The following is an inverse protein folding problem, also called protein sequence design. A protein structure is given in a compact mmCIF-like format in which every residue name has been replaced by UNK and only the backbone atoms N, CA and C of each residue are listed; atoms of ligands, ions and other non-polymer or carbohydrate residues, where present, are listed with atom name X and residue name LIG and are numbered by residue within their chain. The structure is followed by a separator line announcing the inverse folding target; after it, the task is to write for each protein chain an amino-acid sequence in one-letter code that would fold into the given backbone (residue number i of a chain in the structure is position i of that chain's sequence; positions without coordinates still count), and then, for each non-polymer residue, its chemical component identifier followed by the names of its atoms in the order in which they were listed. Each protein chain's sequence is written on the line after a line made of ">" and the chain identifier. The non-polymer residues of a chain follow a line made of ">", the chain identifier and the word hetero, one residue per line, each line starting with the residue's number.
data_IF_209893037681
#
_entry.id   IF_209893037681
#
_cell.length_a   1.000
_cell.length_b   1.000
_cell.length_c   1.000
_cell.angle_alpha   90.00
_cell.angle_beta   90.00
_cell.angle_gamma   90.00
#
_symmetry.space_group_name_H-M   'P 1'
#
loop_
_entity.id
_entity.type
_entity.pdbx_description
1 polymer ?
#
# COMPACT_ATOMS: atom_id res chain seq x y z
N UNK A 1 -34.67 11.81 38.11
CA UNK A 1 -33.24 12.20 37.59
C UNK A 1 -32.11 10.81 38.19
N UNK A 2 -31.90 9.66 37.66
CA UNK A 2 -31.01 9.09 37.92
C UNK A 2 -29.56 9.09 36.61
N UNK A 3 -28.68 9.71 37.59
CA UNK A 3 -27.06 10.05 36.42
C UNK A 3 -26.24 8.69 36.68
N UNK A 4 -26.55 8.10 35.30
CA UNK A 4 -25.36 7.00 35.18
C UNK A 4 -23.72 7.46 35.15
N UNK A 5 -22.69 6.50 36.01
CA UNK A 5 -21.44 7.22 35.62
C UNK A 5 -20.88 6.77 34.77
N UNK A 6 -20.06 7.60 34.67
CA UNK A 6 -19.05 7.69 33.47
C UNK A 6 -18.01 6.97 33.69
N UNK A 7 -17.71 5.98 32.83
CA UNK A 7 -16.98 4.88 33.08
C UNK A 7 -15.63 5.71 32.01
N UNK A 8 -14.85 6.24 32.55
CA UNK A 8 -13.56 6.81 32.29
C UNK A 8 -12.84 5.32 31.72
N UNK A 9 -13.00 5.44 30.13
CA UNK A 9 -12.54 4.75 29.05
C UNK A 9 -11.32 5.38 28.22
N UNK A 10 -10.31 4.91 28.88
CA UNK A 10 -9.22 5.57 28.06
C UNK A 10 -8.38 5.87 26.63
N UNK A 11 -8.62 7.22 26.08
CA UNK A 11 -9.31 6.75 24.64
C UNK A 11 -7.89 6.67 23.64
N UNK A 12 -6.60 6.46 24.13
CA UNK A 12 -5.78 6.28 23.94
C UNK A 12 -6.13 4.49 24.00
N UNK A 13 -6.47 3.53 24.89
CA UNK A 13 -6.45 2.32 24.99
C UNK A 13 -7.96 1.74 23.21
N UNK A 14 -8.75 2.59 23.13
CA UNK A 14 -9.56 2.44 22.14
C UNK A 14 -8.96 3.12 20.88
N UNK A 15 -8.17 3.55 20.77
CA UNK A 15 -8.03 4.46 19.91
C UNK A 15 -6.58 3.06 19.11
N UNK A 16 -5.20 2.72 20.22
CA UNK A 16 -4.69 1.61 20.20
C UNK A 16 -5.11 -0.03 19.39
N UNK A 17 -6.45 0.19 20.33
CA UNK A 17 -7.01 -1.81 19.35
C UNK A 17 -8.17 -1.52 18.47
N UNK A 18 -7.79 -0.11 17.88
CA UNK A 18 -8.26 -0.45 16.13
C UNK A 18 -7.36 0.03 15.49
N UNK A 19 -6.19 0.29 15.83
CA UNK A 19 -4.58 0.62 14.98
C UNK A 19 -4.03 -0.23 15.05
N UNK A 20 -3.76 -1.23 15.98
CA UNK A 20 -3.06 -2.52 16.12
C UNK A 20 -2.81 -3.27 14.75
N UNK A 21 -2.41 -3.11 14.07
CA UNK A 21 -1.95 -4.28 12.92
C UNK A 21 -1.69 -5.53 13.38
N UNK A 22 -2.37 -6.32 14.05
CA UNK A 22 -1.96 -7.66 14.88
C UNK A 22 -3.19 -8.26 13.97
N UNK A 23 -2.72 -9.13 13.08
CA UNK A 23 -4.10 -9.58 12.40
C UNK A 23 -4.55 -11.13 12.55
N UNK A 24 -5.20 -11.19 13.88
CA UNK A 24 -6.22 -12.52 14.06
C UNK A 24 -7.20 -12.95 13.31
N UNK A 25 -7.80 -14.14 13.34
CA UNK A 25 -8.44 -15.15 12.46
C UNK A 25 -9.86 -14.46 12.42
N UNK A 26 -10.71 -15.17 11.26
CA UNK A 26 -11.91 -14.53 11.59
C UNK A 26 -11.95 -16.31 11.21
N UNK A 27 -12.27 -17.28 11.96
CA UNK A 27 -12.92 -18.96 11.88
C UNK A 27 -14.26 -18.76 10.61
N UNK A 28 -14.16 -19.48 9.76
CA UNK A 28 -14.66 -20.22 8.83
C UNK A 28 -14.26 -21.75 8.89
N UNK A 29 -15.78 -22.43 10.20
CA UNK A 29 -15.48 -23.69 9.96
C UNK A 29 -16.91 -24.17 9.16
N UNK A 30 -16.47 -25.29 7.94
CA UNK A 30 -17.20 -25.67 6.99
C UNK A 30 -16.99 -27.01 6.48
N UNK A 31 -17.53 -27.88 6.06
CA UNK A 31 -17.54 -29.41 6.01
C UNK A 31 -16.27 -30.15 4.24
N UNK A 32 -15.86 -30.84 4.31
CA UNK A 32 -15.34 -31.26 3.20
C UNK A 32 -16.60 -32.44 2.20
N UNK A 33 -16.79 -31.80 1.37
CA UNK A 33 -17.55 -33.71 0.18
C UNK A 33 -16.97 -33.15 -0.91
N UNK A 34 -16.11 -34.06 -1.55
CA UNK A 34 -15.68 -35.04 -2.52
C UNK A 34 -16.50 -34.75 -3.72
N UNK A 35 -15.83 -35.16 -4.98
CA UNK A 35 -15.29 -36.37 -5.37
C UNK A 35 -14.80 -36.10 -6.39
N UNK A 36 -13.02 -36.75 -6.84
CA UNK A 36 -12.72 -37.17 -8.39
C UNK A 36 -12.84 -37.07 -9.48
N UNK A 37 -11.49 -36.75 -10.44
CA UNK A 37 -11.24 -36.95 -12.29
C UNK A 37 -10.74 -35.41 -12.73
N UNK A 38 -9.73 -35.47 -13.55
CA UNK A 38 -8.48 -36.91 -13.79
C UNK A 38 -8.41 -37.42 -15.11
N UNK A 39 -7.00 -36.33 -15.70
CA UNK A 39 -6.72 -36.70 -16.91
C UNK A 39 -5.85 -36.45 -17.08
N UNK A 40 -4.70 -37.01 -17.63
CA UNK A 40 -3.56 -36.31 -18.28
C UNK A 40 -2.93 -36.63 -19.56
N UNK A 41 -1.90 -35.45 -20.47
CA UNK A 41 -1.80 -36.31 -21.90
C UNK A 41 -0.19 -35.20 -21.65
N UNK A 42 0.62 -35.88 -22.52
CA UNK A 42 2.04 -36.02 -23.13
C UNK A 42 1.78 -34.65 -24.42
N UNK A 43 3.14 -34.43 -24.89
CA UNK A 43 4.51 -34.51 -24.60
C UNK A 43 5.14 -33.57 -25.66
N UNK A 44 6.35 -32.81 -25.72
CA UNK A 44 7.35 -32.22 -26.35
C UNK A 44 6.68 -30.87 -27.45
N UNK A 45 7.36 -30.40 -28.33
CA UNK A 45 8.77 -30.45 -28.90
C UNK A 45 9.46 -29.37 -28.54
N UNK A 46 10.79 -29.30 -29.43
CA UNK A 46 12.21 -28.34 -28.76
C UNK A 46 12.44 -28.15 -30.35
N UNK A 47 12.96 -26.60 -30.36
CA UNK A 47 13.77 -25.85 -31.36
C UNK A 47 15.08 -24.99 -30.87
N UNK A 48 16.20 -25.54 -31.40
CA UNK A 48 17.52 -25.05 -31.18
C UNK A 48 17.94 -23.93 -32.41
N UNK A 49 18.74 -23.17 -31.61
CA UNK A 49 19.53 -22.66 -32.73
C UNK A 49 21.31 -22.00 -32.36
N UNK A 50 21.92 -22.30 -33.51
CA UNK A 50 23.45 -21.92 -32.99
C UNK A 50 23.81 -20.36 -32.93
N UNK A 51 24.78 -19.91 -32.11
CA UNK A 51 26.29 -20.32 -31.95
C UNK A 51 27.16 -18.70 -32.66
N UNK A 52 28.49 -18.80 -32.46
CA UNK A 52 29.48 -18.22 -32.64
C UNK A 52 29.45 -16.52 -31.59
N UNK A 53 30.67 -15.54 -31.63
CA UNK A 53 32.15 -16.43 -31.59
C UNK A 53 32.90 -15.81 -30.75
N UNK A 54 34.04 -15.78 -30.28
CA UNK A 54 35.30 -15.41 -29.95
C UNK A 54 35.61 -14.08 -29.38
N UNK A 55 36.85 -13.59 -28.73
CA UNK A 55 37.70 -14.17 -27.88
C UNK A 55 39.06 -13.24 -27.03
N UNK A 56 39.76 -13.71 -26.29
CA UNK A 56 40.52 -12.32 -25.78
C UNK A 56 41.40 -13.14 -24.28
N UNK A 57 42.80 -13.64 -24.36
CA UNK A 57 43.50 -13.22 -23.14
C UNK A 57 44.07 -12.20 -23.22
N UNK A 58 44.43 -12.10 -21.12
CA UNK A 58 45.78 -11.72 -21.04
C UNK A 58 45.95 -11.38 -19.39
N UNK A 59 47.30 -11.51 -18.81
CA UNK A 59 47.43 -11.81 -17.46
C UNK A 59 48.75 -10.79 -16.69
N UNK A 60 48.98 -10.62 -15.61
CA UNK A 60 48.96 -11.97 -14.44
C UNK A 60 49.04 -11.20 -12.90
N UNK A 61 50.02 -10.72 -12.04
CA UNK A 61 49.69 -11.60 -10.91
C UNK A 61 50.58 -10.13 -9.55
N UNK A 62 50.38 -10.66 -8.65
CA UNK A 62 51.09 -9.93 -7.32
C UNK A 62 50.50 -9.46 -5.43
N UNK A 63 50.72 -10.40 -4.96
CA UNK A 63 51.11 -10.59 -2.95
C UNK A 63 51.53 -8.88 -2.58
N UNK A 64 51.34 -8.88 -1.65
CA UNK A 64 50.75 -9.32 -0.09
C UNK A 64 50.93 -8.42 1.65
N UNK A 65 50.50 -9.47 2.48
CA UNK A 65 50.37 -9.42 3.95
C UNK A 65 50.04 -8.41 4.76
N UNK A 66 49.95 -8.88 6.36
CA UNK A 66 49.58 -8.37 7.43
C UNK A 66 50.45 -8.35 8.58
N UNK A 67 49.69 -8.03 9.75
CA UNK A 67 49.21 -7.09 11.14
C UNK A 67 49.97 -6.26 12.29
N UNK A 68 49.06 -6.93 13.18
CA UNK A 68 48.09 -6.15 14.37
C UNK A 68 49.09 -5.09 15.35
N UNK A 69 47.75 -4.66 15.77
CA UNK A 69 46.98 -4.71 17.85
C UNK A 69 45.85 -4.37 18.10
N UNK A 70 46.23 -4.72 19.48
CA UNK A 70 44.84 -4.74 20.10
C UNK A 70 44.45 -3.42 21.23
N UNK A 71 43.97 -3.20 22.24
CA UNK A 71 42.14 -3.53 22.40
C UNK A 71 41.20 -2.32 23.16
N UNK A 72 40.39 -2.67 23.22
CA UNK A 72 39.01 -2.07 24.22
C UNK A 72 38.71 -2.94 25.76
N UNK A 73 38.33 -2.74 26.56
CA UNK A 73 37.83 -2.98 27.69
C UNK A 73 36.43 -3.60 27.52
N UNK A 74 36.33 -4.89 28.64
CA UNK A 74 34.81 -5.64 28.72
C UNK A 74 33.74 -4.73 29.03
N UNK A 75 32.83 -5.05 28.82
CA UNK A 75 31.32 -4.81 29.20
C UNK A 75 30.64 -5.91 29.72
N UNK A 76 29.60 -6.25 30.69
CA UNK A 76 29.36 -7.91 31.46
C UNK A 76 28.43 -8.40 30.29
N UNK A 77 27.89 -8.36 29.32
CA UNK A 77 26.78 -8.62 28.57
C UNK A 77 27.28 -9.93 27.52
N UNK A 78 28.87 -10.36 27.95
CA UNK A 78 29.27 -11.12 27.31
C UNK A 78 28.93 -12.68 28.06
N UNK A 79 28.17 -12.99 28.50
CA UNK A 79 27.52 -14.25 29.68
C UNK A 79 26.67 -15.24 28.62
N UNK A 80 25.78 -14.07 27.98
CA UNK A 80 24.62 -15.04 27.31
C UNK A 80 25.18 -15.05 25.72
N UNK A 81 26.12 -14.71 24.84
CA UNK A 81 26.51 -14.81 23.69
C UNK A 81 27.45 -15.97 23.63
N UNK A 82 27.97 -16.54 24.75
CA UNK A 82 29.08 -17.22 24.63
C UNK A 82 28.94 -18.90 24.37
N UNK A 83 27.66 -19.60 23.32
CA UNK A 83 27.36 -20.24 23.20
C UNK A 83 26.96 -20.94 21.97
N UNK A 84 26.93 -19.92 20.64
CA UNK A 84 26.83 -20.75 19.35
C UNK A 84 27.79 -19.49 18.50
N UNK A 85 28.76 -19.67 18.45
CA UNK A 85 29.43 -18.98 17.06
C UNK A 85 30.12 -19.39 16.36
N UNK A 86 29.59 -20.65 15.76
CA UNK A 86 29.43 -21.89 14.58
C UNK A 86 28.82 -20.91 13.60
N UNK A 87 29.61 -20.19 12.03
CA UNK A 87 28.91 -20.35 11.17
C UNK A 87 27.82 -19.87 10.53
N UNK A 88 27.73 -18.41 10.35
CA UNK A 88 26.71 -17.60 9.37
C UNK A 88 27.89 -17.70 7.83
N UNK A 89 27.72 -19.29 7.26
CA UNK A 89 27.63 -19.82 6.21
C UNK A 89 26.78 -19.23 5.44
N UNK A 90 27.37 -18.40 4.69
CA UNK A 90 26.28 -17.74 3.32
C UNK A 90 25.79 -18.75 2.66
N UNK A 91 24.77 -19.32 2.98
CA UNK A 91 24.63 -20.52 2.51
C UNK A 91 23.82 -20.21 0.93
N UNK A 92 24.63 -20.35 -0.04
CA UNK A 92 24.42 -20.33 -1.30
C UNK A 92 23.38 -21.64 -1.90
N UNK A 93 22.20 -21.26 -1.45
CA UNK A 93 21.11 -22.28 -1.85
C UNK A 93 20.77 -21.95 -3.17
N UNK A 94 20.70 -23.17 -3.79
CA UNK A 94 20.54 -23.30 -5.80
C UNK A 94 18.63 -22.33 -5.52
N UNK A 95 18.62 -22.00 -6.79
CA UNK A 95 17.20 -21.31 -6.96
C UNK A 95 16.42 -22.65 -6.69
N UNK A 96 16.97 -23.61 -6.62
CA UNK A 96 15.55 -24.79 -6.94
C UNK A 96 15.40 -25.57 -5.48
N UNK A 97 16.36 -25.47 -4.95
CA UNK A 97 16.55 -25.47 -3.30
C UNK A 97 16.08 -24.05 -2.57
N UNK A 98 15.56 -23.35 -2.85
CA UNK A 98 15.09 -22.25 -2.57
C UNK A 98 13.89 -22.41 -2.76
N UNK A 99 12.82 -22.81 -3.92
CA UNK A 99 11.85 -23.06 -4.44
C UNK A 99 11.31 -24.24 -3.85
N UNK A 100 12.25 -25.54 -3.50
CA UNK A 100 11.57 -26.61 -2.77
C UNK A 100 11.30 -26.33 -1.17
N UNK A 101 12.28 -25.71 -0.67
CA UNK A 101 11.90 -25.27 0.48
C UNK A 101 10.59 -24.49 0.75
N UNK A 102 10.50 -22.87 -0.10
CA UNK A 102 9.61 -22.75 -0.15
C UNK A 102 8.42 -23.22 -0.28
N UNK A 103 8.04 -23.94 -1.55
CA UNK A 103 6.87 -24.93 -1.44
C UNK A 103 6.34 -25.63 -0.36
N UNK A 104 7.71 -26.47 0.25
CA UNK A 104 7.46 -27.11 0.99
C UNK A 104 6.88 -26.54 2.34
N UNK A 105 7.25 -25.30 3.35
CA UNK A 105 6.84 -24.71 3.74
C UNK A 105 5.26 -23.99 3.56
N UNK A 106 5.22 -24.04 2.51
CA UNK A 106 3.46 -23.93 1.63
C UNK A 106 2.53 -24.59 2.03
N UNK A 107 3.12 -25.60 1.76
CA UNK A 107 2.18 -26.75 1.18
C UNK A 107 2.27 -27.93 3.14
N UNK A 108 3.29 -28.11 3.52
CA UNK A 108 3.37 -28.83 4.93
C UNK A 108 3.42 -28.20 6.16
N UNK A 109 3.23 -26.64 5.78
CA UNK A 109 3.11 -25.60 6.88
C UNK A 109 2.08 -24.93 7.00
N UNK A 110 0.90 -25.05 7.52
CA UNK A 110 -0.37 -24.04 8.50
C UNK A 110 -0.12 -22.48 8.88
N UNK A 111 1.43 -22.49 8.65
CA UNK A 111 1.97 -20.86 8.80
C UNK A 111 1.27 -19.91 7.72
N UNK A 112 1.21 -19.71 6.88
CA UNK A 112 0.67 -19.41 5.95
C UNK A 112 -1.08 -19.27 5.93
N UNK A 113 -1.03 -17.22 5.83
CA UNK A 113 -2.30 -17.47 6.62
C UNK A 113 -2.92 -16.73 5.20
N UNK A 114 -4.03 -17.49 4.92
CA UNK A 114 -5.14 -17.00 3.37
C UNK A 114 -5.59 -15.94 4.05
N UNK A 115 -5.19 -14.19 2.76
CA UNK A 115 -6.18 -13.21 2.76
C UNK A 115 -6.81 -12.78 1.57
N UNK A 116 -7.69 -12.50 1.61
CA UNK A 116 -8.65 -12.17 0.33
C UNK A 116 -8.48 -10.72 -0.03
N UNK A 117 -7.99 -10.32 -1.55
CA UNK A 117 -7.70 -8.91 -1.39
C UNK A 117 -8.38 -8.66 -2.16
N UNK A 118 -8.83 -7.25 -2.08
CA UNK A 118 -10.24 -6.76 -3.03
C UNK A 118 -10.26 -5.90 -4.06
N UNK A 119 -10.45 -6.27 -5.01
CA UNK A 119 -10.26 -5.10 -6.80
C UNK A 119 -11.36 -4.17 -6.16
N UNK A 120 -10.49 -2.98 -6.67
CA UNK A 120 -11.39 -1.96 -7.37
C UNK A 120 -12.12 -2.40 -8.58
N UNK A 121 -13.13 -2.32 -8.57
CA UNK A 121 -14.05 -2.02 -10.16
C UNK A 121 -14.08 -1.31 -10.73
N UNK A 122 -13.45 -1.02 -12.01
CA UNK A 122 -13.15 0.40 -12.79
C UNK A 122 -14.17 0.55 -14.29
N UNK A 123 -15.14 0.99 -13.35
CA UNK A 123 -16.31 0.91 -15.08
C UNK A 123 -16.56 2.11 -16.03
N UNK A 124 -15.87 2.18 -16.87
CA UNK A 124 -15.28 3.66 -17.66
C UNK A 124 -16.46 2.99 -19.12
N UNK A 125 -17.82 4.16 -18.57
CA UNK A 125 -18.01 4.56 -20.47
C UNK A 125 -18.53 5.96 -21.05
N UNK A 126 -17.81 5.71 -22.05
CA UNK A 126 -18.12 6.73 -22.64
C UNK A 126 -19.17 7.44 -23.09
N UNK A 127 -19.17 8.63 -23.67
CA UNK A 127 -20.51 9.48 -23.52
C UNK A 127 -21.10 8.94 -25.19
N UNK A 128 -19.90 8.48 -25.79
CA UNK A 128 -20.33 8.05 -27.60
C UNK A 128 -20.26 6.52 -27.35
N UNK A 129 -20.80 5.95 -26.57
CA UNK A 129 -20.72 4.02 -26.62
C UNK A 129 -21.75 4.28 -25.59
N UNK A 130 -22.43 2.97 -26.15
CA UNK A 130 -23.47 2.50 -25.93
C UNK A 130 -23.15 1.66 -24.20
N UNK A 131 -22.32 0.83 -24.89
CA UNK A 131 -21.57 0.02 -23.40
C UNK A 131 -20.66 0.73 -22.91
N UNK A 132 -20.44 0.31 -21.31
CA UNK A 132 -18.60 1.02 -21.11
C UNK A 132 -17.82 -0.34 -20.75
N UNK A 133 -16.27 0.08 -20.45
CA UNK A 133 -15.49 -1.56 -20.38
C UNK A 133 -15.22 -1.42 -18.61
N UNK A 134 -15.41 -2.62 -18.50
CA UNK A 134 -14.87 -2.86 -16.99
C UNK A 134 -13.16 -3.28 -17.13
N UNK A 135 -12.58 -2.95 -16.14
CA UNK A 135 -11.35 -3.04 -15.88
C UNK A 135 -11.37 -3.40 -14.06
N UNK A 136 -10.31 -3.82 -13.72
CA UNK A 136 -9.90 -4.45 -12.22
C UNK A 136 -8.72 -3.71 -11.35
N UNK A 137 -8.63 -2.73 -10.71
CA UNK A 137 -7.03 -2.48 -9.97
C UNK A 137 -6.94 -2.99 -8.24
N UNK A 138 -5.70 -3.92 -8.53
CA UNK A 138 -5.68 -4.24 -7.34
C UNK A 138 -5.00 -3.46 -6.08
N UNK A 139 -4.36 -2.01 -6.49
CA UNK A 139 -3.82 -1.25 -5.82
C UNK A 139 -4.53 0.38 -5.94
N UNK A 140 -4.47 1.03 -7.08
CA UNK A 140 -4.59 2.12 -7.39
C UNK A 140 -4.83 2.72 -8.80
N UNK A 141 -6.24 3.59 -8.86
CA UNK A 141 -6.45 3.95 -10.23
C UNK A 141 -5.72 5.31 -10.23
N UNK A 142 -5.26 6.48 -10.95
CA UNK A 142 -4.93 7.45 -10.71
C UNK A 142 -5.43 8.47 -11.80
N UNK A 143 -6.04 9.70 -11.57
CA UNK A 143 -6.26 9.96 -12.86
C UNK A 143 -6.32 11.69 -12.65
N UNK A 144 -5.86 11.69 -13.85
CA UNK A 144 -5.28 13.62 -14.28
C UNK A 144 -5.62 13.83 -14.67
N UNK A 145 -5.27 15.01 -15.26
CA UNK A 145 -5.46 16.21 -16.47
C UNK A 145 -3.91 16.37 -17.34
N UNK A 146 -3.10 15.89 -18.48
CA UNK A 146 -1.87 15.75 -18.82
C UNK A 146 -1.35 16.92 -19.39
N UNK A 147 -2.26 17.93 -19.66
CA UNK A 147 -1.93 18.96 -20.39
C UNK A 147 -1.89 20.58 -19.43
N UNK A 148 -2.34 20.58 -18.00
CA UNK A 148 -2.65 21.50 -16.89
C UNK A 148 -2.28 21.32 -15.38
N UNK A 149 -2.13 19.84 -15.43
CA UNK A 149 -1.97 19.03 -14.48
C UNK A 149 -2.94 20.38 -13.03
N UNK A 150 -4.05 20.31 -13.83
CA UNK A 150 -5.88 20.40 -13.11
C UNK A 150 -6.63 20.02 -13.44
N UNK A 151 -7.25 18.55 -13.61
CA UNK A 151 -8.09 18.36 -13.51
C UNK A 151 -9.57 19.08 -13.10
N UNK A 152 -10.38 19.30 -14.16
CA UNK A 152 -11.65 19.77 -12.80
C UNK A 152 -12.97 18.52 -13.26
N UNK A 153 -13.48 18.39 -12.30
CA UNK A 153 -14.28 17.34 -12.29
C UNK A 153 -15.94 17.53 -11.36
N UNK A 154 -17.02 16.68 -11.89
CA UNK A 154 -17.81 16.50 -10.58
C UNK A 154 -17.53 15.26 -10.36
N UNK A 155 -18.00 15.17 -8.53
CA UNK A 155 -17.42 13.97 -8.17
C UNK A 155 -18.75 13.37 -7.50
N UNK A 156 -19.21 12.34 -7.49
CA UNK A 156 -20.20 11.55 -6.53
C UNK A 156 -19.46 10.76 -5.46
N UNK A 157 -19.36 11.18 -4.35
CA UNK A 157 -18.86 9.59 -3.39
C UNK A 157 -20.00 9.27 -2.43
N UNK A 158 -20.56 7.59 -2.52
CA UNK A 158 -21.69 6.95 -2.22
C UNK A 158 -22.87 7.59 -2.22
N UNK A 159 -23.11 8.59 -3.39
CA UNK A 159 -24.29 8.77 -3.42
C UNK A 159 -25.11 9.65 -2.57
N UNK A 160 -23.86 10.42 -1.73
CA UNK A 160 -24.17 11.12 -0.76
C UNK A 160 -23.63 12.70 -0.73
N UNK A 161 -22.09 12.87 -1.21
CA UNK A 161 -21.45 13.84 -1.49
C UNK A 161 -21.62 13.89 -3.04
N UNK A 162 -22.40 15.38 -3.68
CA UNK A 162 -21.95 15.32 -5.26
C UNK A 162 -21.49 16.81 -5.43
N UNK A 163 -20.47 17.12 -5.24
CA UNK A 163 -19.38 18.28 -5.58
C UNK A 163 -18.69 18.63 -6.70
N UNK A 164 -18.65 19.78 -7.71
CA UNK A 164 -17.44 20.50 -8.33
C UNK A 164 -16.55 20.22 -7.53
N UNK A 165 -14.93 19.59 -7.97
CA UNK A 165 -13.72 19.95 -8.11
C UNK A 165 -12.65 20.23 -8.94
N UNK A 166 -12.37 21.26 -8.39
CA UNK A 166 -10.76 21.37 -8.89
C UNK A 166 -9.66 20.67 -7.88
N UNK A 167 -8.58 20.08 -8.65
CA UNK A 167 -7.31 19.41 -8.00
C UNK A 167 -6.11 18.88 -8.81
N UNK A 168 -4.92 18.75 -8.91
CA UNK A 168 -3.97 18.69 -9.88
C UNK A 168 -4.42 16.91 -10.31
N UNK A 169 -4.47 16.04 -9.24
CA UNK A 169 -5.39 14.67 -9.54
C UNK A 169 -6.26 13.76 -8.74
N UNK A 170 -6.87 13.06 -9.06
CA UNK A 170 -7.53 11.97 -7.62
C UNK A 170 -6.92 10.36 -7.67
N UNK A 171 -6.25 9.87 -6.76
CA UNK A 171 -5.76 8.47 -6.30
C UNK A 171 -7.06 7.69 -5.60
N UNK A 172 -7.39 7.24 -6.66
CA UNK A 172 -7.98 6.46 -5.52
C UNK A 172 -7.54 4.58 -5.08
N UNK A 173 -7.54 4.12 -3.71
CA UNK A 173 -6.85 3.25 -3.56
C UNK A 173 -7.84 1.98 -2.46
N UNK A 174 -7.14 0.98 -3.01
CA UNK A 174 -7.69 -0.10 -2.12
C UNK A 174 -7.00 -0.38 -1.27
N UNK A 175 -7.65 -1.27 0.02
CA UNK A 175 -6.38 -1.89 0.89
C UNK A 175 -5.06 -2.27 0.35
N UNK A 176 -4.81 -2.93 -0.56
CA UNK A 176 -3.41 -3.65 -0.71
C UNK A 176 -2.91 -2.39 -1.63
N UNK A 177 -3.03 -1.32 -2.07
CA UNK A 177 -2.40 -0.21 -3.08
C UNK A 177 -2.37 0.81 -2.03
N UNK A 178 -2.97 0.93 -0.23
CA UNK A 178 -2.88 1.81 0.26
C UNK A 178 -1.53 1.71 0.93
N UNK A 179 -0.46 0.46 0.94
CA UNK A 179 0.73 0.42 1.31
C UNK A 179 1.57 0.94 0.40
N UNK A 180 1.07 0.62 -1.00
CA UNK A 180 2.17 0.96 -2.24
C UNK A 180 2.34 2.81 -2.66
N UNK A 181 2.38 2.86 -3.78
CA UNK A 181 1.89 4.25 -3.93
C UNK A 181 0.98 5.30 -3.39
N UNK A 182 -0.02 4.77 -2.87
CA UNK A 182 -0.71 5.83 -1.93
C UNK A 182 0.08 6.18 -0.34
N UNK A 183 0.75 5.18 0.20
CA UNK A 183 1.11 4.97 1.31
C UNK A 183 2.36 6.44 0.84
N UNK A 184 3.63 5.78 0.28
CA UNK A 184 4.72 6.59 -0.08
C UNK A 184 4.73 8.19 -0.68
N UNK A 185 2.96 8.82 -1.59
CA UNK A 185 2.73 10.04 -1.97
C UNK A 185 1.96 10.83 -1.09
N UNK A 186 1.38 10.13 0.00
CA UNK A 186 1.04 10.92 1.43
C UNK A 186 1.45 10.87 2.87
N UNK A 187 2.71 9.56 3.33
CA UNK A 187 3.24 9.78 4.36
C UNK A 187 3.83 11.06 4.87
N UNK A 188 4.16 11.62 6.06
CA UNK A 188 4.87 12.56 6.39
C UNK A 188 6.11 12.00 7.22
N UNK A 189 7.01 12.57 6.67
CA UNK A 189 8.57 12.18 7.55
C UNK A 189 9.02 13.10 8.46
N UNK A 190 9.81 12.64 9.32
CA UNK A 190 10.23 13.21 10.82
C UNK A 190 10.16 14.34 10.31
N UNK A 191 11.33 14.99 9.16
CA UNK A 191 11.64 16.11 8.91
C UNK A 191 10.69 17.47 8.78
N UNK A 192 9.15 17.08 8.02
CA UNK A 192 8.43 17.41 7.66
C UNK A 192 7.54 17.48 9.17
N UNK A 193 7.39 16.63 9.49
CA UNK A 193 6.60 16.32 10.97
C UNK A 193 7.26 17.49 12.21
N UNK A 194 8.67 17.30 12.44
CA UNK A 194 9.17 18.14 13.47
C UNK A 194 8.89 19.62 12.60
N UNK A 195 9.16 20.31 11.30
CA UNK A 195 8.78 21.42 10.86
C UNK A 195 7.38 22.30 11.51
N UNK A 196 6.34 21.39 10.81
CA UNK A 196 4.99 21.81 11.36
C UNK A 196 4.77 22.07 13.14
N UNK A 197 5.54 21.06 13.75
CA UNK A 197 5.62 21.07 14.87
C UNK A 197 6.27 22.20 15.97
N UNK A 198 7.26 22.46 15.57
CA UNK A 198 8.26 24.18 15.75
C UNK A 198 7.37 24.87 15.08
N UNK A 199 6.71 25.08 13.74
CA UNK A 199 6.02 25.98 13.67
C UNK A 199 4.74 26.56 15.05
N UNK A 200 3.76 25.35 14.70
CA UNK A 200 3.24 25.48 15.85
C UNK A 200 3.24 25.75 17.33
N UNK A 201 4.43 25.36 17.90
CA UNK A 201 5.08 25.83 19.30
C UNK A 201 5.24 27.04 19.33
N UNK A 202 6.08 27.58 18.10
CA UNK A 202 6.31 29.36 17.89
C UNK A 202 5.24 30.24 18.27
N UNK A 203 4.02 30.22 17.84
CA UNK A 203 3.34 30.50 18.07
C UNK A 203 2.57 30.53 19.04
N UNK A 204 2.66 29.64 20.01
CA UNK A 204 2.13 29.91 21.06
C UNK A 204 2.74 30.74 22.29
N UNK A 205 1.65 30.67 23.56
CA UNK A 205 2.18 31.59 24.53
C UNK A 205 3.94 30.92 25.25
N UNK A 206 4.22 31.84 26.10
CA UNK A 206 5.49 30.64 26.51
C UNK A 206 4.99 30.24 28.05
N UNK A 207 4.04 30.12 28.74
CA UNK A 207 3.41 29.19 29.59
C UNK A 207 3.02 27.74 28.99
N UNK A 208 2.71 27.78 27.13
CA UNK A 208 2.63 26.66 26.68
C UNK A 208 4.05 25.83 26.26
N UNK A 209 4.83 27.27 25.82
CA UNK A 209 6.10 26.68 25.04
C UNK A 209 6.63 25.69 26.55
N UNK A 210 6.58 25.70 27.58
CA UNK A 210 7.78 25.78 28.89
C UNK A 210 6.35 24.58 29.31
N UNK A 211 5.14 24.02 29.11
CA UNK A 211 5.02 22.84 29.60
C UNK A 211 5.12 21.86 28.44
N UNK A 212 4.96 21.80 27.21
CA UNK A 212 5.16 20.96 26.28
C UNK A 212 6.05 19.68 26.25
N UNK A 213 5.97 18.28 26.69
CA UNK A 213 6.88 17.31 26.59
C UNK A 213 7.44 17.14 25.78
N UNK A 214 8.90 16.33 25.39
CA UNK A 214 9.77 16.28 24.12
C UNK A 214 8.78 15.28 23.41
N UNK A 215 8.79 16.02 22.20
CA UNK A 215 7.97 14.86 21.13
C UNK A 215 8.88 14.26 20.23
N UNK A 216 8.50 12.80 20.38
CA UNK A 216 9.39 11.82 19.79
C UNK A 216 8.62 11.38 18.08
N UNK A 217 9.42 12.29 17.65
CA UNK A 217 8.65 12.80 15.84
C UNK A 217 8.63 11.34 15.17
N UNK A 218 9.68 10.39 15.83
CA UNK A 218 9.04 9.18 15.16
C UNK A 218 8.45 8.46 15.05
N UNK A 219 7.99 8.16 15.93
CA UNK A 219 6.35 7.05 16.67
C UNK A 219 5.17 8.23 16.09
N UNK A 220 5.27 9.76 15.99
CA UNK A 220 4.23 10.52 15.95
C UNK A 220 3.81 10.83 14.29
N UNK A 221 5.58 10.30 13.45
CA UNK A 221 5.07 10.38 12.03
C UNK A 221 4.56 9.38 11.57
N UNK A 222 4.58 7.96 12.52
CA UNK A 222 4.29 6.40 12.13
C UNK A 222 2.86 6.57 12.64
N UNK A 223 2.43 7.14 13.53
CA UNK A 223 1.06 7.08 14.04
C UNK A 223 0.01 8.13 13.04
N UNK A 224 0.69 8.91 12.58
CA UNK A 224 0.48 9.63 11.49
C UNK A 224 0.08 8.44 9.74
N UNK A 225 0.62 8.27 10.06
CA UNK A 225 1.17 7.80 8.62
C UNK A 225 0.53 5.93 8.00
N UNK A 226 0.11 5.20 9.63
CA UNK A 226 -0.67 4.34 10.17
C UNK A 226 -1.89 4.56 9.58
N UNK A 227 -2.83 5.44 9.42
CA UNK A 227 -4.31 6.19 8.84
C UNK A 227 -3.87 6.15 7.20
N UNK A 228 -3.00 5.92 6.88
CA UNK A 228 -2.86 6.07 5.60
C UNK A 228 -2.93 4.27 4.50
N UNK A 229 -2.89 3.42 5.41
CA UNK A 229 -2.55 1.91 5.10
C UNK A 229 -4.22 1.67 5.83
N UNK A 230 -4.63 0.43 5.35
CA UNK A 230 -5.90 -0.23 5.63
C UNK A 230 -6.10 -1.63 5.06
N UNK A 231 -6.83 -2.41 5.82
CA UNK A 231 -6.78 -3.85 5.62
C UNK A 231 -7.46 -4.69 3.83
N UNK A 232 -5.97 -5.27 3.63
CA UNK A 232 -6.38 -5.69 2.40
C UNK A 232 -7.68 -6.20 1.59
N UNK A 233 -8.20 -6.90 2.63
CA UNK A 233 -9.82 -7.94 2.53
C UNK A 233 -11.21 -6.55 2.78
N UNK A 234 -10.74 -4.81 3.18
CA UNK A 234 -11.50 -4.01 3.41
C UNK A 234 -12.78 -3.86 1.78
N UNK A 235 -13.85 -3.52 2.50
CA UNK A 235 -15.01 -3.23 1.53
C UNK A 235 -15.24 -1.60 1.01
N UNK A 236 -14.01 -1.36 1.42
CA UNK A 236 -14.24 0.09 0.93
C UNK A 236 -12.68 0.57 0.30
N UNK A 237 -12.40 1.48 -0.71
CA UNK A 237 -11.55 2.29 -0.81
C UNK A 237 -11.45 3.71 -0.06
N UNK A 238 -10.00 4.30 -0.32
CA UNK A 238 -9.58 5.84 -0.12
C UNK A 238 -10.00 6.51 -1.51
N UNK A 239 -10.74 7.56 -1.78
CA UNK A 239 -10.14 8.52 -2.80
C UNK A 239 -9.09 9.81 -2.02
N UNK A 240 -8.15 10.16 -2.83
CA UNK A 240 -7.58 11.27 -2.22
C UNK A 240 -7.66 12.10 -3.07
N UNK A 241 -7.78 13.07 -2.70
CA UNK A 241 -7.92 14.31 -4.00
C UNK A 241 -6.67 15.16 -3.82
N UNK A 242 -5.64 15.09 -4.74
CA UNK A 242 -4.17 15.82 -4.58
C UNK A 242 -4.24 17.33 -5.25
N UNK A 243 -3.47 17.83 -3.93
CA UNK A 243 -3.77 19.48 -4.62
C UNK A 243 -4.71 20.26 -4.92
N UNK A 244 -5.67 20.28 -3.95
CA UNK A 244 -7.48 21.01 -4.14
C UNK A 244 -7.45 22.34 -4.36
N UNK A 245 -8.09 22.83 -5.44
CA UNK A 245 -8.26 24.34 -5.68
C UNK A 245 -9.40 24.87 -4.51
N UNK A 246 -9.15 25.79 -3.35
CA UNK A 246 -9.94 26.25 -2.70
C UNK A 246 -10.48 27.09 -2.29
N UNK A 247 -11.83 27.86 -2.97
CA UNK A 247 -12.40 29.16 -3.60
C UNK A 247 -13.93 28.89 -3.45
N UNK A 248 -14.37 30.24 -3.09
CA UNK A 248 -15.80 30.54 -3.47
C UNK A 248 -16.48 29.70 -4.23
N UNK A 249 -15.93 28.74 -5.27
CA UNK A 249 -16.64 28.24 -6.32
C UNK A 249 -16.22 26.49 -6.35
N UNK A 250 -15.28 25.81 -5.11
CA UNK A 250 -14.82 24.76 -5.12
C UNK A 250 -14.71 24.58 -4.07
N UNK A 251 -15.68 23.79 -2.80
CA UNK A 251 -15.46 23.29 -1.32
C UNK A 251 -14.70 21.92 -1.94
N UNK A 252 -13.37 22.38 -0.60
CA UNK A 252 -12.54 21.60 -0.54
C UNK A 252 -12.23 21.11 0.69
N UNK A 253 -12.78 20.72 1.71
CA UNK A 253 -13.01 21.20 2.68
C UNK A 253 -12.12 19.84 3.21
N UNK A 254 -12.98 18.52 3.13
CA UNK A 254 -12.60 17.18 2.80
C UNK A 254 -11.36 17.23 1.72
N UNK A 255 -9.91 16.44 1.98
CA UNK A 255 -9.83 15.89 0.55
C UNK A 255 -9.21 14.58 0.67
N UNK A 256 -9.95 13.58 1.80
CA UNK A 256 -9.68 12.27 1.48
C UNK A 256 -11.26 11.50 1.64
N UNK A 257 -11.96 10.83 1.51
CA UNK A 257 -12.76 10.09 1.34
C UNK A 257 -12.50 8.01 1.48
N UNK A 258 -13.84 7.70 2.60
CA UNK A 258 -13.24 6.33 3.17
C UNK A 258 -14.74 5.98 2.15
N UNK A 259 -14.89 5.60 0.82
CA UNK A 259 -16.10 5.20 0.13
C UNK A 259 -16.31 3.88 -0.13
N UNK A 260 -17.12 3.10 -0.61
CA UNK A 260 -17.36 2.16 -1.53
C UNK A 260 -17.75 2.29 -2.59
N UNK A 261 -18.37 3.33 -3.23
CA UNK A 261 -18.74 4.08 -4.69
C UNK A 261 -18.11 5.41 -5.13
N UNK A 262 -17.08 5.74 -6.03
CA UNK A 262 -17.08 6.78 -6.93
C UNK A 262 -17.01 6.85 -7.87
N UNK A 263 -18.27 7.86 -8.55
CA UNK A 263 -18.58 8.42 -9.87
C UNK A 263 -17.65 9.83 -10.35
N UNK A 264 -16.52 9.60 -11.29
CA UNK A 264 -16.25 10.93 -11.93
C UNK A 264 -16.52 10.75 -13.02
N UNK A 265 -17.00 12.56 -13.29
CA UNK A 265 -17.33 13.13 -14.27
C UNK A 265 -16.21 14.08 -15.30
N UNK A 266 -15.32 13.89 -16.02
CA UNK A 266 -14.07 15.06 -16.62
C UNK A 266 -14.88 16.28 -17.00
N UNK A 267 -14.90 17.33 -16.37
CA UNK A 267 -14.86 18.58 -17.33
C UNK A 267 -13.97 18.60 -18.12
N UNK A 268 -12.68 18.39 -18.29
CA UNK A 268 -11.84 18.35 -19.61
C UNK A 268 -11.17 17.47 -20.78
N UNK A 269 -11.16 17.96 -21.53
CA UNK A 269 -10.78 17.16 -22.69
C UNK A 269 -9.32 15.99 -22.96
N UNK A 270 -8.47 16.42 -21.79
CA UNK A 270 -6.95 15.07 -21.69
C UNK A 270 -6.79 14.94 -20.28
N UNK A 271 -7.84 14.42 -19.88
CA UNK A 271 -8.20 13.45 -18.56
C UNK A 271 -7.68 12.03 -19.02
N UNK A 272 -6.91 11.81 -18.01
CA UNK A 272 -6.55 10.02 -18.29
C UNK A 272 -6.92 9.68 -17.24
N UNK A 273 -6.83 8.41 -17.09
CA UNK A 273 -7.27 7.37 -15.88
C UNK A 273 -6.35 5.91 -16.45
N UNK A 274 -5.23 6.00 -15.01
CA UNK A 274 -3.99 4.69 -14.56
C UNK A 274 -4.48 4.29 -13.84
N UNK A 275 -4.25 2.23 -14.34
CA UNK A 275 -4.99 1.33 -13.69
C UNK A 275 -3.95 0.49 -13.56
N UNK A 276 -3.49 1.13 -12.08
CA UNK A 276 -2.26 -0.32 -11.53
C UNK A 276 -0.93 0.24 -11.86
N UNK A 277 -0.86 1.44 -12.85
CA UNK A 277 0.39 1.32 -13.84
C UNK A 277 0.30 0.46 -14.94
N UNK A 278 -0.57 -0.03 -15.41
CA UNK A 278 -0.48 -0.59 -16.64
C UNK A 278 -1.56 -0.68 -17.47
N UNK A 279 -3.13 -0.31 -17.65
CA UNK A 279 -3.80 0.38 -18.51
C UNK A 279 -3.84 1.75 -18.29
N UNK A 280 -3.44 2.78 -19.32
CA UNK A 280 -3.95 4.16 -19.38
C UNK A 280 -4.80 4.42 -20.78
N UNK A 281 -5.89 4.94 -19.96
CA UNK A 281 -7.06 5.41 -20.76
C UNK A 281 -7.49 6.96 -20.52
N UNK A 282 -7.35 7.54 -22.00
CA UNK A 282 -7.91 8.79 -22.18
C UNK A 282 -9.59 8.61 -22.25
N UNK A 283 -10.12 9.96 -21.25
CA UNK A 283 -10.95 10.16 -21.08
C UNK A 283 -11.45 11.75 -21.14
N UNK A 284 -12.88 11.46 -22.13
CA UNK A 284 -12.81 12.67 -23.01
C UNK A 284 -13.87 13.31 -21.63
N UNK A 285 -14.34 14.84 -21.66
CA UNK A 285 -16.12 15.44 -21.04
C UNK A 285 -17.20 14.83 -21.30
N UNK A 286 -18.11 14.61 -19.96
CA UNK A 286 -19.08 13.84 -19.98
C UNK A 286 -19.03 12.22 -20.20
N UNK A 287 -17.55 11.57 -20.57
CA UNK A 287 -17.68 10.03 -20.15
C UNK A 287 -17.58 10.35 -18.26
N UNK A 288 -17.80 8.69 -17.82
CA UNK A 288 -18.55 8.47 -16.74
C UNK A 288 -17.20 7.48 -16.04
N UNK A 289 -16.48 7.31 -15.26
CA UNK A 289 -15.22 6.49 -14.36
C UNK A 289 -15.92 6.64 -13.48
N UNK A 290 -16.51 5.21 -13.21
CA UNK A 290 -17.53 4.38 -12.32
C UNK A 290 -16.92 3.58 -11.19
N UNK A 291 -16.26 3.70 -10.28
CA UNK A 291 -15.48 3.03 -9.22
C UNK A 291 -15.88 2.06 -8.03
N UNK A 292 -15.98 0.97 -8.31
CA UNK A 292 -16.55 0.31 -6.59
C UNK A 292 -15.70 -0.96 -6.21
N UNK A 293 -15.79 -0.92 -5.05
CA UNK A 293 -15.68 -2.43 -4.29
C UNK A 293 -16.95 -3.40 -4.44
N UNK A 294 -16.65 -4.46 -4.71
CA UNK A 294 -17.91 -5.91 -4.85
C UNK A 294 -17.12 -6.76 -4.17
N UNK A 295 -18.38 -7.20 -2.98
CA UNK A 295 -18.25 -8.38 -1.70
C UNK A 295 -17.62 -9.44 -2.90
N UNK A 296 -17.98 -9.98 -3.58
CA UNK A 296 -17.58 -11.36 -4.54
C UNK A 296 -15.92 -11.23 -5.27
N UNK A 297 -15.39 -9.81 -5.38
CA UNK A 297 -14.43 -9.09 -6.23
C UNK A 297 -13.20 -9.39 -5.56
N UNK A 298 -12.35 -10.09 -5.61
CA UNK A 298 -10.61 -10.42 -5.24
C UNK A 298 -9.78 -11.48 -5.65
N UNK A 299 -8.70 -10.95 -5.26
CA UNK A 299 -7.74 -12.21 -5.34
C UNK A 299 -6.84 -12.74 -3.64
N UNK A 300 -7.40 -13.72 -3.71
CA UNK A 300 -6.54 -14.90 -2.56
C UNK A 300 -5.02 -14.56 -2.77
N UNK A 301 -4.63 -14.14 -1.77
CA UNK A 301 -2.91 -14.49 -1.42
C UNK A 301 -2.91 -15.39 -0.04
N UNK A 302 -2.01 -15.25 -0.05
CA UNK A 302 -1.34 -16.01 1.85
C UNK A 302 -0.23 -15.12 1.84
N UNK A 303 -0.04 -14.84 2.96
CA UNK A 303 1.15 -14.12 3.90
C UNK A 303 1.64 -14.96 5.11
#
# INVERSE_FOLDING_TARGET
>A
MEESPFKDVNTMEWIVQNNSLSYEGVDINEQTSATEKGEAVEAAEAVQLSKSNEAGDAAHPGYAAHPPHMQPCNNPFSALLATERERSDNLIISAEEYAKNMLKCFFETNKHRKVNRKYITVYIKKCNEEEGKTYRSINEVYIYEAVKNNICTYINIDNKIVKKLKSTALLITSGTGSTAWAYNVNKIDKKKMKSIIDEFVRIQNDVVKENIQPINYDIFSEYINNSISFHPSSKHMKCIVKEPVENSVYDSTDHVYNCQYVNIRTCTSNTIVYIDGIYNIKIQPNDSVILNIKEGDFIVSYK
#
